data_IF_735547599242
#
_entry.id   IF_735547599242
#
_cell.length_a   1.000
_cell.length_b   1.000
_cell.length_c   1.000
_cell.angle_alpha   90.00
_cell.angle_beta   90.00
_cell.angle_gamma   90.00
#
_symmetry.space_group_name_H-M   'P 1'
#
loop_
_entity.id
_entity.type
_entity.pdbx_description
1 polymer ?
#
# COMPACT_ATOMS: atom_id res chain seq x y z
N UNK A 1 1.47 -11.19 6.25
CA UNK A 1 1.12 -9.73 5.32
C UNK A 1 0.39 -10.01 4.33
N UNK A 2 -0.59 -9.04 4.33
CA UNK A 2 -1.63 -9.23 3.41
C UNK A 2 -2.07 -8.18 2.49
N UNK A 3 -1.88 -8.29 1.06
CA UNK A 3 -2.37 -7.04 0.09
C UNK A 3 -3.74 -6.25 0.59
N UNK A 4 -3.75 -5.06 0.84
CA UNK A 4 -4.53 -4.33 0.63
C UNK A 4 -5.72 -4.17 0.24
N UNK A 5 -5.48 -4.43 -0.93
CA UNK A 5 -6.31 -4.03 -2.70
C UNK A 5 -7.48 -5.72 -2.70
N UNK A 6 -6.12 -6.79 -3.13
CA UNK A 6 -6.70 -8.14 -3.64
C UNK A 6 -6.82 -9.37 -1.73
N UNK A 7 -6.33 -9.20 -0.60
CA UNK A 7 -6.80 -10.00 -0.18
C UNK A 7 -5.24 -11.46 0.05
N UNK A 8 -4.66 -11.13 -0.99
CA UNK A 8 -3.54 -11.85 -0.83
C UNK A 8 -2.75 -11.84 -0.26
N UNK A 9 -2.63 -12.86 1.05
CA UNK A 9 -1.44 -13.78 1.72
C UNK A 9 -0.54 -14.46 0.99
N UNK A 10 0.54 -13.63 1.94
CA UNK A 10 2.08 -14.06 1.47
C UNK A 10 2.08 -15.70 2.15
N UNK A 11 1.60 -16.34 0.65
CA UNK A 11 2.37 -17.87 0.97
C UNK A 11 3.04 -18.22 -0.35
N UNK A 12 4.41 -18.39 0.19
CA UNK A 12 5.42 -18.60 -1.01
C UNK A 12 4.76 -18.50 -2.54
N UNK A 13 4.69 -17.19 -2.89
CA UNK A 13 4.31 -17.23 -4.79
C UNK A 13 5.24 -15.83 -4.44
N UNK A 14 5.58 -15.46 -6.12
CA UNK A 14 6.56 -14.55 -6.36
C UNK A 14 5.75 -13.25 -6.82
N UNK A 15 4.62 -12.48 -6.28
CA UNK A 15 3.72 -11.39 -5.74
C UNK A 15 4.56 -11.27 -4.56
N UNK A 16 5.31 -9.95 -4.72
CA UNK A 16 6.32 -9.21 -3.62
C UNK A 16 5.00 -8.39 -3.25
N UNK A 17 4.80 -8.34 -1.55
CA UNK A 17 3.98 -7.32 -1.20
C UNK A 17 4.94 -6.43 -0.22
N UNK A 18 4.73 -5.35 -1.60
CA UNK A 18 5.39 -3.83 -1.03
C UNK A 18 4.88 -2.92 -0.30
N UNK A 19 5.35 -2.71 0.76
CA UNK A 19 4.89 -1.63 1.60
C UNK A 19 4.71 -0.31 0.79
N UNK A 20 3.79 0.63 0.86
CA UNK A 20 3.00 1.82 0.27
C UNK A 20 2.49 2.42 1.38
N UNK A 21 2.54 3.76 1.02
CA UNK A 21 2.20 4.83 1.64
C UNK A 21 0.75 5.49 0.78
N UNK A 22 -0.54 4.78 1.34
CA UNK A 22 -1.40 5.37 0.21
C UNK A 22 -2.54 6.60 1.31
N UNK A 23 -2.73 7.83 0.75
CA UNK A 23 -4.24 8.17 1.16
C UNK A 23 -5.52 7.80 1.13
N UNK A 24 -5.87 7.66 2.09
CA UNK A 24 -7.15 7.24 1.87
C UNK A 24 -7.94 7.82 3.01
N UNK A 25 -9.55 8.11 2.35
CA UNK A 25 -10.63 8.67 3.05
C UNK A 25 -10.97 8.15 4.36
N UNK A 26 -11.27 8.81 5.19
CA UNK A 26 -11.41 8.36 6.96
C UNK A 26 -12.29 9.01 7.23
N UNK A 27 -13.93 8.83 8.10
CA UNK A 27 -14.56 9.69 8.65
C UNK A 27 -14.03 9.84 10.34
N UNK A 28 -13.96 10.98 10.45
CA UNK A 28 -13.83 10.94 12.39
C UNK A 28 -14.70 10.80 12.99
N UNK A 29 -15.23 10.47 14.25
CA UNK A 29 -16.15 10.68 15.38
C UNK A 29 -17.27 11.57 14.94
N UNK A 30 -17.34 12.88 14.23
CA UNK A 30 -18.03 13.65 14.09
C UNK A 30 -18.44 14.07 12.87
N UNK A 31 -18.25 12.71 11.71
CA UNK A 31 -18.57 12.41 10.97
C UNK A 31 -18.20 12.96 9.70
N UNK A 32 -16.66 14.15 10.06
CA UNK A 32 -16.28 14.66 8.59
C UNK A 32 -15.26 13.67 7.98
N UNK A 33 -15.54 14.31 6.83
CA UNK A 33 -14.51 13.49 5.76
C UNK A 33 -13.18 14.00 6.27
N UNK A 34 -12.02 12.86 6.69
CA UNK A 34 -10.57 13.34 6.23
C UNK A 34 -9.83 12.81 5.61
N UNK A 35 -8.66 13.02 4.67
CA UNK A 35 -7.67 12.11 4.49
C UNK A 35 -6.41 12.02 5.12
N UNK A 36 -5.98 11.10 5.33
CA UNK A 36 -5.00 10.26 5.90
C UNK A 36 -3.99 9.49 4.90
N UNK A 37 -2.62 9.66 5.30
CA UNK A 37 -1.57 8.92 4.57
C UNK A 37 -1.49 7.51 5.85
N UNK A 38 -1.82 6.55 5.39
CA UNK A 38 -1.53 5.37 5.79
C UNK A 38 -0.80 4.07 5.60
N UNK A 39 -0.12 3.53 6.02
CA UNK A 39 1.36 2.45 6.09
C UNK A 39 0.38 1.25 5.29
N UNK A 40 0.71 0.82 4.38
CA UNK A 40 -0.88 -0.70 3.90
C UNK A 40 0.79 -1.43 2.81
N UNK A 41 0.13 -2.67 2.46
CA UNK A 41 1.09 -3.80 1.53
C UNK A 41 -0.03 -3.66 0.72
N UNK A 42 0.51 -3.66 -0.50
CA UNK A 42 0.00 -4.04 -1.72
C UNK A 42 0.88 -4.87 -2.81
N UNK A 43 0.30 -5.67 -2.93
CA UNK A 43 0.86 -6.79 -3.80
C UNK A 43 1.52 -6.50 -5.78
N UNK A 44 2.55 -6.42 -6.40
CA UNK A 44 2.70 -5.93 -7.22
C UNK A 44 1.96 -5.54 -8.70
N UNK A 45 0.94 -6.70 -8.70
CA UNK A 45 0.12 -6.58 -9.35
C UNK A 45 -0.81 -5.63 -9.15
N UNK A 46 -1.59 -5.49 -7.87
CA UNK A 46 -2.36 -4.25 -7.82
C UNK A 46 -1.98 -2.63 -7.69
N UNK A 47 -0.55 -2.91 -7.10
CA UNK A 47 0.18 -1.87 -7.30
C UNK A 47 0.39 -1.37 -8.97
N UNK A 48 0.98 -2.10 -9.68
CA UNK A 48 0.88 -1.79 -11.48
C UNK A 48 -0.93 -1.37 -11.44
N UNK A 49 -1.97 -1.92 -11.15
CA UNK A 49 -3.01 -1.37 -11.74
C UNK A 49 -3.27 -0.41 -11.12
N UNK A 50 -2.82 0.28 -10.02
CA UNK A 50 -2.95 1.00 -9.09
C UNK A 50 -2.38 2.73 -10.19
N UNK A 51 -0.96 2.21 -10.28
CA UNK A 51 -0.67 3.24 -11.24
C UNK A 51 -1.08 3.60 -12.53
N UNK A 52 -1.51 2.70 -12.86
CA UNK A 52 -2.27 2.37 -14.76
C UNK A 52 -3.64 3.52 -14.62
N UNK A 53 -4.11 3.33 -13.32
CA UNK A 53 -5.52 3.58 -13.06
C UNK A 53 -5.52 5.72 -12.58
N UNK A 54 -3.79 5.90 -12.32
CA UNK A 54 -3.48 7.31 -11.93
C UNK A 54 -3.74 7.56 -10.27
N UNK A 55 -3.90 6.65 -9.79
CA UNK A 55 -3.72 6.74 -8.19
C UNK A 55 -2.86 6.99 -7.67
N UNK A 56 -2.57 8.11 -6.97
CA UNK A 56 -1.66 8.68 -6.12
C UNK A 56 -1.03 7.91 -5.44
N UNK A 57 0.38 6.84 -5.45
CA UNK A 57 0.49 5.95 -4.27
C UNK A 57 1.87 6.23 -4.15
N UNK A 58 2.62 6.57 -3.12
CA UNK A 58 4.17 7.01 -2.54
C UNK A 58 4.25 5.36 -2.19
N UNK A 59 5.61 4.82 -2.88
CA UNK A 59 6.21 3.51 -2.03
C UNK A 59 6.89 3.97 -1.34
N UNK A 60 6.97 3.88 -0.17
CA UNK A 60 8.08 3.87 1.09
C UNK A 60 9.06 2.67 0.33
N UNK A 61 10.13 3.39 -0.76
CA UNK A 61 11.37 1.72 -0.36
C UNK A 61 12.20 2.75 1.06
N UNK A 62 11.62 1.45 1.96
CA UNK A 62 12.85 1.34 2.71
C UNK A 62 13.79 0.65 2.34
N UNK A 63 14.85 1.92 1.88
CA UNK A 63 16.41 1.40 1.11
C UNK A 63 17.09 0.71 2.39
N UNK A 64 17.14 -0.82 1.92
CA UNK A 64 17.71 -1.66 2.68
C UNK A 64 18.80 -1.08 3.12
N UNK A 65 18.66 -0.70 4.57
CA UNK A 65 20.45 -0.61 5.05
C UNK A 65 20.80 -1.83 4.88
N UNK A 66 22.04 -2.01 3.53
CA UNK A 66 23.01 -2.58 4.08
C UNK A 66 23.92 -2.14 4.78
N UNK A 67 23.59 -2.69 5.59
CA UNK A 67 24.69 -2.38 6.93
C UNK A 67 25.84 -3.78 6.49
N UNK A 68 26.89 -3.70 6.51
CA UNK A 68 28.05 -4.36 6.01
C UNK A 68 28.55 -5.03 5.30
#
# INVERSE_FOLDING_TARGET
MICCICGLRKKETDNALIPCKITMKVKDKKCKTRYRKVLKNICRKCLSKAFFRGIPIIIDLEEEDNEE
#
